data_IF_149419345401
#
_entry.id   IF_149419345401
#
_cell.length_a   1.000
_cell.length_b   1.000
_cell.length_c   1.000
_cell.angle_alpha   90.00
_cell.angle_beta   90.00
_cell.angle_gamma   90.00
#
_symmetry.space_group_name_H-M   'P 1'
#
loop_
_entity.id
_entity.type
_entity.pdbx_description
1 polymer ?
#
# COMPACT_ATOMS: atom_id res chain seq x y z
N UNK A 1 28.67 54.73 39.16
CA UNK A 1 27.64 53.34 39.76
C UNK A 1 26.54 53.51 39.45
N UNK A 2 25.55 54.48 39.24
CA UNK A 2 24.14 54.62 39.43
C UNK A 2 23.65 54.39 37.36
N UNK A 3 25.02 54.69 36.80
CA UNK A 3 24.53 54.68 35.45
C UNK A 3 25.02 53.16 34.55
N UNK A 4 25.42 51.98 35.58
CA UNK A 4 26.27 50.86 35.20
C UNK A 4 24.90 49.79 35.62
N UNK A 5 23.86 50.52 36.93
CA UNK A 5 22.62 49.94 37.27
C UNK A 5 21.44 50.12 36.82
N UNK A 6 21.34 51.17 35.95
CA UNK A 6 20.64 51.00 34.71
C UNK A 6 20.73 50.54 33.87
N UNK A 7 21.92 50.27 33.14
CA UNK A 7 22.31 49.36 31.92
C UNK A 7 22.17 47.73 32.22
N UNK A 8 22.43 47.78 33.61
CA UNK A 8 22.11 46.09 33.80
C UNK A 8 20.75 45.82 33.83
N UNK A 9 20.07 46.84 34.76
CA UNK A 9 18.12 46.27 34.44
C UNK A 9 17.93 46.49 33.61
N UNK A 10 18.20 47.54 32.48
CA UNK A 10 17.81 47.42 30.83
C UNK A 10 18.16 45.92 30.21
N UNK A 11 19.46 45.32 30.20
CA UNK A 11 20.09 44.26 29.90
C UNK A 11 19.14 42.96 30.53
N UNK A 12 18.30 43.27 32.22
CA UNK A 12 18.00 41.66 32.65
C UNK A 12 16.23 41.98 31.96
N UNK A 13 15.56 43.22 31.67
CA UNK A 13 14.33 43.26 31.40
C UNK A 13 14.42 42.85 29.60
N UNK A 14 15.57 43.40 28.73
CA UNK A 14 15.51 42.09 27.03
C UNK A 14 15.76 41.27 27.76
N UNK A 15 16.79 40.56 28.16
CA UNK A 15 16.69 39.35 28.59
C UNK A 15 15.62 38.14 29.23
N UNK A 16 14.09 38.74 29.68
CA UNK A 16 13.32 38.61 30.35
C UNK A 16 12.04 38.73 28.94
N UNK A 17 12.56 39.59 28.41
CA UNK A 17 11.51 40.09 27.20
C UNK A 17 11.84 38.86 26.01
N UNK A 18 13.00 38.56 25.85
CA UNK A 18 13.42 37.44 24.89
C UNK A 18 13.72 35.91 25.24
N UNK A 19 13.35 35.61 26.88
CA UNK A 19 12.78 34.24 27.46
C UNK A 19 11.95 34.01 27.09
N UNK A 20 10.82 35.05 27.25
CA UNK A 20 9.53 35.09 27.12
C UNK A 20 9.11 34.29 25.42
N UNK A 21 9.67 35.65 24.60
CA UNK A 21 9.07 35.17 23.36
C UNK A 21 9.57 33.43 23.06
N UNK A 22 11.01 33.34 23.69
CA UNK A 22 11.07 31.72 23.23
C UNK A 22 10.35 30.43 23.94
N UNK A 23 10.01 31.02 25.03
CA UNK A 23 9.37 30.19 25.71
C UNK A 23 7.73 29.60 24.55
N UNK A 24 7.38 30.70 23.99
CA UNK A 24 5.85 31.35 23.30
C UNK A 24 6.19 30.20 21.86
N UNK A 25 7.28 30.86 21.20
CA UNK A 25 7.94 30.05 19.84
C UNK A 25 8.03 28.46 20.65
N UNK A 26 8.54 27.60 21.77
CA UNK A 26 8.66 26.85 21.44
C UNK A 26 7.39 26.05 22.23
N UNK A 27 6.50 26.41 22.80
CA UNK A 27 5.51 25.99 22.61
C UNK A 27 4.68 25.94 21.40
N UNK A 28 4.51 26.79 20.20
CA UNK A 28 4.47 26.66 18.94
C UNK A 28 4.84 25.52 18.40
N UNK A 29 6.14 25.26 18.81
CA UNK A 29 6.81 24.18 17.73
C UNK A 29 6.51 22.68 18.81
N UNK A 30 6.16 22.74 20.17
CA UNK A 30 5.43 21.84 20.37
C UNK A 30 4.40 21.15 20.12
N UNK A 31 3.46 22.37 20.04
CA UNK A 31 1.88 21.57 19.30
C UNK A 31 1.99 21.20 17.60
N UNK A 32 3.14 22.05 16.94
CA UNK A 32 3.18 21.41 15.61
C UNK A 32 3.92 20.35 15.57
N UNK A 33 4.71 19.31 16.21
CA UNK A 33 5.27 18.30 16.70
C UNK A 33 4.24 17.23 16.72
N UNK A 34 3.48 17.77 18.33
CA UNK A 34 2.27 16.86 18.72
C UNK A 34 1.12 16.53 17.30
N UNK A 35 1.05 17.44 16.62
CA UNK A 35 0.10 17.19 15.35
C UNK A 35 1.08 16.89 14.04
N UNK A 36 2.40 16.63 14.11
CA UNK A 36 2.90 15.65 12.62
C UNK A 36 2.74 14.59 13.20
N UNK A 37 2.95 14.33 14.48
CA UNK A 37 3.35 12.61 15.11
C UNK A 37 1.41 12.28 14.86
N UNK A 38 0.38 12.54 15.20
CA UNK A 38 -0.58 12.57 14.88
C UNK A 38 -1.17 12.19 13.32
N UNK A 39 -0.96 13.01 12.74
CA UNK A 39 -0.54 12.46 11.21
C UNK A 39 0.01 11.76 10.68
N UNK A 40 1.36 11.57 11.46
CA UNK A 40 2.12 10.52 11.17
C UNK A 40 1.28 8.71 11.35
N UNK A 41 0.72 8.85 12.57
CA UNK A 41 0.27 7.37 12.82
C UNK A 41 -1.22 7.43 12.44
N UNK A 42 -2.44 8.06 12.03
CA UNK A 42 -3.29 8.31 10.83
C UNK A 42 -2.14 7.57 9.40
N UNK A 43 -1.56 8.50 9.16
CA UNK A 43 -1.05 7.43 7.76
C UNK A 43 -0.76 6.27 7.81
N UNK A 44 0.20 5.66 9.57
CA UNK A 44 0.08 4.68 9.92
C UNK A 44 -0.45 3.68 9.77
N UNK A 45 -1.99 3.85 10.24
CA UNK A 45 -2.88 3.12 10.06
C UNK A 45 -3.62 2.56 8.60
N UNK A 46 -3.49 3.93 8.03
CA UNK A 46 -3.67 3.58 6.54
C UNK A 46 -2.88 2.82 5.39
N UNK A 47 -1.68 2.41 6.07
CA UNK A 47 -0.99 1.76 5.68
C UNK A 47 -1.32 0.08 6.17
N UNK A 48 -1.31 -0.15 7.08
CA UNK A 48 -2.24 -1.29 8.26
C UNK A 48 -3.10 -1.94 6.93
N UNK A 49 -4.44 -0.92 6.81
CA UNK A 49 -5.67 -1.30 6.11
C UNK A 49 -5.46 -1.41 4.91
N UNK A 50 -3.92 -0.97 4.00
CA UNK A 50 -3.54 -0.88 2.82
C UNK A 50 -2.90 -2.16 2.96
N UNK A 51 -2.23 -3.12 3.36
CA UNK A 51 -1.77 -4.11 3.76
C UNK A 51 -2.73 -5.10 3.52
N UNK A 52 -3.59 -4.95 4.15
CA UNK A 52 -5.26 -5.65 4.51
C UNK A 52 -5.74 -5.98 3.13
N UNK A 53 -6.09 -4.91 2.36
CA UNK A 53 -7.01 -5.04 0.89
C UNK A 53 -5.83 -5.83 0.49
N UNK A 54 -4.46 -5.74 0.13
CA UNK A 54 -3.83 -6.76 -0.53
C UNK A 54 -3.72 -7.48 -0.52
N UNK A 55 -3.97 -7.98 0.68
CA UNK A 55 -4.19 -9.18 1.26
C UNK A 55 -5.24 -9.94 0.57
N UNK A 56 -6.72 -8.95 0.89
CA UNK A 56 -8.13 -9.50 -0.19
C UNK A 56 -8.00 -9.44 -1.78
N UNK A 57 -6.80 -9.07 -2.15
CA UNK A 57 -6.66 -9.09 -3.65
C UNK A 57 -6.01 -10.27 -3.99
N UNK A 58 -4.79 -10.91 -3.24
CA UNK A 58 -4.60 -11.83 -3.37
C UNK A 58 -5.21 -13.07 -3.14
N UNK A 59 -5.79 -13.29 -2.11
CA UNK A 59 -6.94 -14.28 -2.36
C UNK A 59 -8.10 -14.11 -3.44
N UNK A 60 -8.41 -12.96 -3.65
CA UNK A 60 -9.54 -13.10 -4.95
C UNK A 60 -8.47 -13.47 -6.12
N UNK A 61 -7.44 -13.14 -6.00
CA UNK A 61 -6.68 -13.56 -7.71
C UNK A 61 -6.09 -15.23 -7.19
N UNK A 62 -6.30 -16.03 -6.51
CA UNK A 62 -5.59 -17.23 -6.18
C UNK A 62 -7.60 -17.83 -6.38
N UNK A 63 -8.47 -17.49 -6.41
CA UNK A 63 -9.78 -17.60 -6.95
C UNK A 63 -9.97 -17.79 -8.15
N UNK A 64 -9.37 -16.68 -8.52
CA UNK A 64 -9.81 -16.50 -10.53
C UNK A 64 -8.29 -17.75 -10.90
N UNK A 65 -7.65 -17.99 -10.27
CA UNK A 65 -6.70 -18.88 -11.02
C UNK A 65 -7.02 -20.37 -10.56
N UNK A 66 -8.19 -20.37 -9.86
CA UNK A 66 -8.81 -21.95 -9.63
C UNK A 66 -9.61 -22.51 -10.72
N UNK A 67 -10.62 -20.78 -10.58
CA UNK A 67 -11.52 -20.96 -12.35
C UNK A 67 -10.68 -21.05 -13.25
N UNK A 68 -9.86 -20.30 -13.46
CA UNK A 68 -8.93 -20.53 -14.87
C UNK A 68 -8.46 -21.90 -15.17
N UNK A 69 -8.10 -22.28 -14.30
CA UNK A 69 -7.71 -24.33 -14.29
C UNK A 69 -9.06 -24.85 -14.94
N UNK A 70 -9.87 -24.45 -14.22
CA UNK A 70 -11.14 -25.70 -14.68
C UNK A 70 -11.82 -25.08 -15.96
N UNK A 71 -11.52 -23.88 -16.87
CA UNK A 71 -11.49 -23.80 -17.75
C UNK A 71 -10.47 -24.19 -18.57
N UNK A 72 -9.52 -24.33 -18.59
CA UNK A 72 -8.46 -25.13 -18.95
C UNK A 72 -9.05 -26.79 -19.51
N UNK A 73 -9.33 -27.52 -17.92
CA UNK A 73 -9.26 -28.64 -17.76
C UNK A 73 -10.88 -28.66 -18.81
N UNK A 74 -11.88 -27.87 -18.73
CA UNK A 74 -13.20 -27.70 -19.55
C UNK A 74 -12.74 -27.77 -21.30
N UNK A 75 -11.72 -26.46 -21.60
CA UNK A 75 -11.43 -26.75 -23.28
C UNK A 75 -10.64 -27.70 -23.01
N UNK A 76 -9.75 -28.23 -22.56
CA UNK A 76 -9.24 -30.01 -22.73
C UNK A 76 -9.97 -31.29 -23.03
N UNK A 77 -11.37 -30.98 -22.26
CA UNK A 77 -12.69 -32.18 -22.48
C UNK A 77 -13.08 -31.90 -23.57
N UNK A 78 -13.49 -30.46 -23.94
CA UNK A 78 -14.26 -29.80 -25.40
C UNK A 78 -12.97 -30.23 -26.75
N UNK A 79 -11.69 -30.09 -26.61
CA UNK A 79 -11.43 -30.80 -27.61
C UNK A 79 -11.34 -31.89 -27.88
N UNK A 80 -11.44 -33.20 -26.87
CA UNK A 80 -11.76 -34.78 -27.10
C UNK A 80 -12.76 -34.93 -27.45
N UNK A 81 -14.24 -34.25 -27.10
CA UNK A 81 -15.30 -34.80 -27.60
C UNK A 81 -15.52 -33.97 -28.60
N UNK A 82 -14.54 -32.95 -29.30
CA UNK A 82 -15.20 -32.51 -30.85
C UNK A 82 -13.93 -33.36 -31.62
N UNK A 83 -12.87 -34.04 -31.05
CA UNK A 83 -12.01 -34.97 -32.07
C UNK A 83 -12.69 -36.62 -32.33
N UNK A 84 -13.57 -36.92 -30.88
CA UNK A 84 -14.15 -37.90 -31.17
C UNK A 84 -15.65 -37.97 -31.94
N UNK A 85 -16.44 -36.67 -32.21
CA UNK A 85 -17.08 -36.07 -33.01
C UNK A 85 -17.21 -36.10 -33.90
N UNK A 86 -15.52 -35.63 -34.85
CA UNK A 86 -15.09 -35.42 -36.39
C UNK A 86 -14.44 -36.91 -36.28
N UNK A 87 -14.16 -38.06 -35.46
CA UNK A 87 -14.01 -39.56 -36.04
C UNK A 87 -15.21 -39.84 -36.53
N UNK A 88 -16.18 -40.09 -35.13
CA UNK A 88 -17.65 -40.27 -36.03
C UNK A 88 -18.26 -39.86 -37.03
N UNK A 89 -17.93 -38.62 -37.49
CA UNK A 89 -18.71 -38.13 -38.78
C UNK A 89 -18.21 -38.26 -39.56
N UNK A 90 -16.62 -39.17 -39.77
CA UNK A 90 -15.98 -39.65 -40.98
C UNK A 90 -16.17 -40.86 -40.92
N UNK A 91 -16.73 -42.03 -39.74
CA UNK A 91 -17.64 -43.08 -39.87
C UNK A 91 -18.40 -43.24 -40.74
N UNK A 92 -19.43 -42.13 -40.45
CA UNK A 92 -20.75 -41.95 -41.66
C UNK A 92 -20.65 -41.46 -42.70
N UNK A 93 -19.20 -40.99 -43.25
CA UNK A 93 -19.13 -40.94 -44.75
C UNK A 93 -19.87 -39.44 -45.53
N UNK A 94 -20.39 -39.47 -46.25
CA UNK A 94 -21.06 -38.40 -47.27
C UNK A 94 -22.39 -37.48 -46.03
N UNK A 95 -22.65 -38.19 -45.16
CA UNK A 95 -23.88 -38.00 -44.72
C UNK A 95 -23.50 -37.48 -43.17
N UNK A 96 -22.03 -37.43 -42.84
CA UNK A 96 -21.31 -37.12 -41.60
C UNK A 96 -20.72 -35.15 -42.05
N UNK A 97 -20.72 -35.44 -43.25
CA UNK A 97 -19.89 -33.36 -43.75
C UNK A 97 -20.11 -32.77 -43.00
N UNK A 98 -21.13 -32.57 -42.85
CA UNK A 98 -21.76 -31.23 -42.34
C UNK A 98 -21.24 -31.58 -40.76
N UNK A 99 -21.03 -32.33 -39.59
CA UNK A 99 -21.11 -32.70 -38.61
C UNK A 99 -19.24 -32.75 -38.42
N UNK A 100 -18.99 -33.41 -39.25
CA UNK A 100 -17.32 -32.95 -39.20
C UNK A 100 -16.87 -31.27 -39.54
N UNK A 101 -17.46 -30.37 -40.14
CA UNK A 101 -17.05 -29.47 -40.24
C UNK A 101 -17.64 -28.43 -39.10
N UNK A 102 -18.57 -28.83 -37.91
CA UNK A 102 -18.81 -28.32 -36.98
C UNK A 102 -17.88 -28.93 -35.69
N UNK A 103 -17.18 -30.24 -35.89
CA UNK A 103 -16.61 -30.75 -34.71
C UNK A 103 -15.47 -30.09 -35.09
N UNK A 104 -14.79 -29.91 -36.11
CA UNK A 104 -13.57 -28.92 -36.39
C UNK A 104 -13.20 -27.65 -35.86
N UNK A 105 -15.09 -26.57 -36.06
CA UNK A 105 -14.56 -25.52 -35.08
C UNK A 105 -14.60 -25.54 -33.74
N UNK A 106 -15.23 -26.62 -33.02
CA UNK A 106 -15.48 -26.61 -32.03
C UNK A 106 -14.36 -27.07 -31.17
N UNK A 107 -13.26 -27.77 -31.66
CA UNK A 107 -12.10 -27.85 -31.71
C UNK A 107 -11.12 -26.76 -31.97
N UNK A 108 -11.38 -26.29 -32.73
CA UNK A 108 -10.44 -24.72 -32.83
C UNK A 108 -10.94 -23.87 -32.14
N UNK A 109 -12.34 -23.80 -31.29
CA UNK A 109 -12.54 -22.74 -30.23
C UNK A 109 -12.30 -23.22 -28.79
N UNK A 110 -11.93 -24.65 -28.61
CA UNK A 110 -11.83 -25.26 -27.74
C UNK A 110 -9.93 -24.95 -27.33
N UNK A 111 -9.42 -25.20 -28.61
CA UNK A 111 -7.85 -25.01 -28.21
C UNK A 111 -7.59 -23.31 -28.22
N UNK A 112 -8.44 -22.64 -28.69
CA UNK A 112 -8.08 -20.84 -28.78
C UNK A 112 -8.77 -20.40 -26.91
N UNK A 113 -9.70 -21.36 -26.26
CA UNK A 113 -9.95 -21.33 -25.43
C UNK A 113 -9.21 -21.47 -24.22
N UNK A 114 -8.23 -22.73 -24.69
CA UNK A 114 -7.19 -23.06 -23.26
C UNK A 114 -6.05 -22.34 -24.03
N UNK A 115 -5.82 -21.47 -24.58
CA UNK A 115 -5.07 -20.69 -24.98
C UNK A 115 -5.00 -19.84 -23.82
N UNK A 116 -6.21 -18.69 -23.83
CA UNK A 116 -7.19 -17.77 -23.25
C UNK A 116 -6.21 -17.76 -21.92
N UNK A 117 -7.27 -19.51 -21.46
CA UNK A 117 -6.68 -19.40 -20.08
C UNK A 117 -5.66 -19.67 -19.74
N UNK A 118 -5.02 -20.28 -20.29
CA UNK A 118 -3.14 -20.55 -20.08
C UNK A 118 -2.48 -18.75 -19.39
N UNK A 119 -2.68 -17.75 -21.23
CA UNK A 119 -2.00 -16.67 -20.66
C UNK A 119 -3.41 -15.87 -19.59
N UNK A 120 -4.36 -16.08 -19.53
CA UNK A 120 -5.19 -15.56 -18.19
C UNK A 120 -4.17 -15.90 -16.69
N UNK A 121 -3.52 -17.05 -16.82
CA UNK A 121 -3.63 -17.86 -15.48
C UNK A 121 -1.80 -16.81 -15.46
N UNK A 122 -0.99 -16.92 -16.45
CA UNK A 122 0.09 -15.90 -15.98
C UNK A 122 0.04 -14.53 -15.88
N UNK A 123 -1.04 -13.56 -16.59
CA UNK A 123 -1.49 -12.66 -15.88
C UNK A 123 -1.61 -12.94 -14.40
N UNK A 124 -2.41 -13.51 -13.40
CA UNK A 124 -2.65 -13.50 -12.21
C UNK A 124 -1.30 -14.04 -11.72
N UNK A 125 -0.67 -15.00 -12.06
CA UNK A 125 0.85 -14.91 -11.28
C UNK A 125 1.82 -13.35 -11.30
N UNK A 126 1.82 -12.98 -12.72
CA UNK A 126 2.62 -11.73 -12.70
C UNK A 126 1.58 -10.41 -11.56
N UNK A 127 0.32 -10.76 -11.42
CA UNK A 127 -0.33 -9.63 -10.75
C UNK A 127 -0.08 -9.98 -9.06
N UNK A 128 -0.07 -11.24 -8.86
CA UNK A 128 0.30 -11.54 -7.43
C UNK A 128 1.47 -11.37 -7.06
N UNK A 129 2.54 -11.66 -7.92
CA UNK A 129 4.08 -11.10 -7.79
C UNK A 129 4.25 -9.48 -7.79
N UNK A 130 3.27 -8.39 -8.08
CA UNK A 130 3.83 -7.04 -7.93
C UNK A 130 2.60 -6.18 -6.93
N UNK A 131 1.78 -7.17 -6.31
CA UNK A 131 1.09 -7.36 -5.07
C UNK A 131 2.05 -7.73 -4.04
N UNK A 132 2.68 -8.52 -3.85
CA UNK A 132 3.67 -8.75 -3.26
C UNK A 132 5.17 -7.41 -2.97
N UNK A 133 5.40 -6.86 -3.78
CA UNK A 133 6.20 -6.12 -4.14
C UNK A 133 5.61 -4.98 -3.49
N UNK A 134 3.76 -4.54 -3.98
CA UNK A 134 3.82 -3.91 -3.20
C UNK A 134 3.73 -3.67 -1.80
N UNK A 135 3.25 -4.73 -1.33
CA UNK A 135 3.13 -5.26 0.16
C UNK A 135 4.64 -5.05 0.63
N UNK A 136 5.36 -5.15 0.66
CA UNK A 136 6.83 -5.01 0.71
C UNK A 136 7.29 -3.34 1.09
N UNK A 137 6.89 -2.14 -0.31
CA UNK A 137 6.98 -0.69 -0.07
C UNK A 137 5.94 -0.57 1.11
N UNK A 138 4.85 -0.72 1.07
CA UNK A 138 3.92 -0.29 2.44
C UNK A 138 4.09 -0.44 3.34
N UNK A 139 4.73 -2.01 4.13
CA UNK A 139 5.69 -2.03 5.17
C UNK A 139 6.99 -1.34 5.34
N UNK A 140 7.63 -0.71 4.56
CA UNK A 140 8.62 -0.30 4.47
C UNK A 140 8.37 1.37 4.44
N UNK A 141 6.76 1.68 4.08
CA UNK A 141 6.19 3.52 4.70
C UNK A 141 6.12 3.12 5.81
N UNK A 142 5.19 2.19 6.62
CA UNK A 142 4.59 1.69 7.62
C UNK A 142 5.94 2.08 8.47
N UNK A 143 6.91 1.71 8.37
CA UNK A 143 7.95 1.93 9.16
C UNK A 143 8.29 3.47 9.35
N UNK A 144 8.53 4.03 8.07
CA UNK A 144 9.01 5.37 7.62
C UNK A 144 8.54 6.42 8.89
N UNK A 145 6.68 5.97 8.72
CA UNK A 145 6.01 6.46 9.68
C UNK A 145 6.17 6.56 11.54
N UNK A 146 6.83 5.08 11.59
CA UNK A 146 7.15 5.05 13.36
C UNK A 146 8.24 5.41 13.74
N UNK A 147 9.33 5.81 12.70
CA UNK A 147 10.38 6.79 12.82
C UNK A 147 10.01 7.82 12.91
N UNK A 148 9.42 8.25 11.89
CA UNK A 148 8.70 9.47 11.94
C UNK A 148 7.77 9.93 13.83
N UNK A 149 7.31 8.96 14.24
CA UNK A 149 6.42 9.24 15.55
C UNK A 149 7.05 9.22 16.23
N UNK A 150 7.91 8.10 16.35
CA UNK A 150 9.28 8.02 17.35
C UNK A 150 10.69 9.94 17.93
N UNK A 151 10.79 10.11 16.62
CA UNK A 151 11.83 11.36 16.49
C UNK A 151 10.76 12.59 16.56
N UNK A 152 9.45 12.58 16.43
CA UNK A 152 8.33 13.92 17.03
C UNK A 152 8.59 13.62 18.61
N UNK A 153 8.35 12.14 19.22
CA UNK A 153 8.16 12.20 20.20
C UNK A 153 9.40 13.01 21.60
N UNK A 154 10.76 12.91 20.64
CA UNK A 154 11.54 13.11 20.84
C UNK A 154 11.91 14.60 20.95
N UNK A 155 11.38 15.13 20.05
CA UNK A 155 11.49 16.62 19.64
C UNK A 155 10.27 17.31 20.12
N UNK A 156 9.14 16.49 21.30
CA UNK A 156 8.10 17.24 22.07
C UNK A 156 8.67 17.45 23.13
N UNK A 157 9.59 16.50 23.58
CA UNK A 157 10.35 16.33 25.25
C UNK A 157 11.23 17.34 24.89
N UNK A 158 12.37 17.87 24.00
CA UNK A 158 13.35 18.91 23.92
C UNK A 158 12.35 20.30 23.81
N UNK A 159 11.51 20.24 23.42
CA UNK A 159 10.37 21.68 23.24
C UNK A 159 10.13 21.34 24.73
N UNK A 160 9.56 20.89 25.59
CA UNK A 160 8.78 20.77 26.73
C UNK A 160 10.09 21.59 27.41
N UNK A 161 11.13 20.87 27.81
CA UNK A 161 12.48 21.05 28.25
C UNK A 161 12.85 22.29 28.05
N UNK A 162 13.03 23.27 26.87
CA UNK A 162 13.46 24.12 26.27
C UNK A 162 12.24 25.43 26.60
N UNK A 163 11.20 25.27 26.53
CA UNK A 163 10.19 25.83 27.29
C UNK A 163 10.04 26.42 28.53
N UNK A 164 10.19 25.17 29.80
CA UNK A 164 10.33 25.08 31.22
C UNK A 164 11.60 26.14 31.50
N UNK A 165 12.52 26.12 30.63
CA UNK A 165 14.16 27.14 31.01
C UNK A 165 14.12 28.17 30.75
N UNK A 166 13.17 28.62 29.40
CA UNK A 166 12.67 29.79 29.01
C UNK A 166 11.99 30.70 30.04
N UNK A 167 10.82 29.82 30.32
CA UNK A 167 10.35 30.51 31.39
C UNK A 167 10.82 30.76 32.50
N UNK A 168 11.58 29.71 32.69
CA UNK A 168 12.36 30.14 34.57
C UNK A 168 13.60 31.28 34.23
N UNK A 169 13.96 31.44 32.79
CA UNK A 169 15.13 32.78 32.37
C UNK A 169 14.03 34.22 32.42
N UNK A 170 12.72 34.40 32.73
CA UNK A 170 11.47 35.05 32.14
C UNK A 170 11.34 35.53 33.61
N UNK A 171 11.31 34.98 34.48
CA UNK A 171 11.19 35.15 36.05
C UNK A 171 12.27 35.65 36.84
N UNK A 172 13.45 36.38 36.11
CA UNK A 172 14.73 36.61 36.80
C UNK A 172 14.62 37.89 36.76
#
# INVERSE_FOLDING_TARGET
>A
QASAVEELTATVETVAALAKKSADQTQTAYDNVLAVAENAEEERKKMDSLTEEMANIIEISNKIEAITSTIEDIASQTSLLALNASIEAARAGDAGRGFAVVAEQIGKLATDSQKSAVNTRELIVKTIEEINKGNEITASVAQAFEGTINEMQKFADVAKETNESARNQAEI
#
